data_IF_909865664397
#
_entry.id   IF_909865664397
#
_cell.length_a   1.000
_cell.length_b   1.000
_cell.length_c   1.000
_cell.angle_alpha   90.00
_cell.angle_beta   90.00
_cell.angle_gamma   90.00
#
_symmetry.space_group_name_H-M   'P 1'
#
loop_
_entity.id
_entity.type
_entity.pdbx_description
1 polymer ?
#
# COMPACT_ATOMS: atom_id res chain seq x y z
N UNK A 1 18.33 1.37 5.26
CA UNK A 1 17.28 2.43 4.10
C UNK A 1 16.30 1.76 3.54
N UNK A 2 14.85 1.67 3.73
CA UNK A 2 14.08 0.74 2.95
C UNK A 2 13.40 2.08 1.85
N UNK A 3 13.04 1.15 0.41
CA UNK A 3 12.25 2.30 -0.85
C UNK A 3 11.73 3.69 -0.42
N UNK A 4 11.33 3.72 1.08
CA UNK A 4 10.02 4.75 1.22
C UNK A 4 11.00 5.88 1.82
N UNK A 5 12.30 5.77 2.34
CA UNK A 5 13.04 6.76 2.70
C UNK A 5 13.88 7.50 1.59
N UNK A 6 13.76 7.00 0.24
CA UNK A 6 14.03 7.83 -1.12
C UNK A 6 13.09 8.82 -1.92
N UNK A 7 11.77 8.34 -1.71
CA UNK A 7 10.66 8.93 -2.07
C UNK A 7 10.08 10.39 -1.97
N UNK A 8 9.96 11.19 -3.02
CA UNK A 8 9.76 12.63 -2.23
C UNK A 8 7.99 12.18 -2.50
N UNK A 9 7.84 12.82 -1.61
CA UNK A 9 6.35 13.08 -1.47
C UNK A 9 5.34 13.38 -2.46
N UNK A 10 5.43 14.68 -3.43
CA UNK A 10 5.56 15.03 -4.50
C UNK A 10 5.32 14.13 -5.60
N UNK A 11 6.29 12.63 -5.82
CA UNK A 11 6.40 11.80 -7.05
C UNK A 11 5.49 10.59 -6.22
N UNK A 12 5.06 10.39 -5.08
CA UNK A 12 4.28 9.62 -4.46
C UNK A 12 2.84 10.21 -4.66
N UNK A 13 2.33 11.71 -4.60
CA UNK A 13 1.00 12.20 -4.95
C UNK A 13 0.78 11.79 -6.16
N UNK A 14 1.48 12.16 -6.90
CA UNK A 14 1.42 11.97 -8.97
C UNK A 14 1.10 11.32 -8.79
N UNK A 15 1.49 9.97 -8.53
CA UNK A 15 1.23 8.17 -9.06
C UNK A 15 -0.08 7.98 -8.39
N UNK A 16 -0.07 8.74 -6.90
CA UNK A 16 -1.71 7.93 -6.61
C UNK A 16 -2.84 8.90 -7.19
N UNK A 17 -2.49 9.97 -7.90
CA UNK A 17 -3.38 10.68 -9.03
C UNK A 17 -3.40 10.17 -9.92
N UNK A 18 -2.27 9.99 -11.05
CA UNK A 18 -2.24 8.98 -11.87
C UNK A 18 -2.84 7.22 -12.05
N UNK A 19 -3.12 6.64 -10.31
CA UNK A 19 -3.76 5.39 -10.27
C UNK A 19 -5.41 5.58 -10.33
N UNK A 20 -5.82 4.67 -11.13
CA UNK A 20 -7.10 5.37 -11.41
C UNK A 20 -8.06 4.69 -10.49
N UNK A 21 -7.53 3.89 -9.83
CA UNK A 21 -8.05 3.00 -8.13
C UNK A 21 -8.08 4.24 -6.92
N UNK A 22 -6.73 4.64 -6.83
CA UNK A 22 -6.68 5.63 -5.72
C UNK A 22 -7.05 7.27 -5.97
N UNK A 23 -7.03 7.41 -6.90
CA UNK A 23 -7.65 9.15 -7.74
C UNK A 23 -8.35 9.34 -6.86
N UNK A 24 -10.21 8.50 -7.23
CA UNK A 24 -11.14 8.79 -6.72
C UNK A 24 -11.55 8.97 -4.96
N UNK A 25 -10.73 8.47 -4.06
CA UNK A 25 -10.27 8.41 -2.81
C UNK A 25 -9.73 9.78 -2.20
N UNK A 26 -8.50 10.69 -3.15
CA UNK A 26 -8.74 12.09 -2.71
C UNK A 26 -9.80 13.33 -2.21
N UNK A 27 -10.78 12.92 -3.20
CA UNK A 27 -12.31 13.35 -3.37
C UNK A 27 -13.60 13.05 -3.58
N UNK A 28 -14.35 12.88 -2.37
CA UNK A 28 -15.67 12.07 -2.72
C UNK A 28 -16.70 12.65 -3.18
N UNK A 29 -16.58 13.84 -3.27
CA UNK A 29 -17.83 14.83 -3.18
C UNK A 29 -18.02 14.72 -4.80
N UNK A 30 -17.57 14.15 -5.68
CA UNK A 30 -18.34 13.83 -7.04
C UNK A 30 -19.23 12.81 -7.39
N UNK A 31 -20.58 12.95 -7.44
CA UNK A 31 -21.37 12.72 -7.30
C UNK A 31 -21.59 11.45 -7.99
N UNK A 32 -20.20 11.27 -8.94
CA UNK A 32 -20.00 10.35 -10.06
C UNK A 32 -18.92 9.05 -9.86
N UNK A 33 -19.13 9.15 -8.53
CA UNK A 33 -17.73 7.86 -8.16
C UNK A 33 -18.88 6.29 -8.41
N UNK A 34 -19.12 5.98 -9.14
CA UNK A 34 -19.40 4.59 -9.45
C UNK A 34 -18.40 3.75 -9.34
N UNK A 35 -18.69 3.18 -8.32
CA UNK A 35 -17.04 2.10 -8.18
C UNK A 35 -16.95 0.55 -9.02
N UNK A 36 -16.33 1.66 -10.04
CA UNK A 36 -16.40 0.83 -11.22
C UNK A 36 -15.32 -0.48 -11.32
N UNK A 37 -14.62 -0.14 -10.38
CA UNK A 37 -13.22 -0.98 -10.23
C UNK A 37 -13.58 -2.24 -9.15
N UNK A 38 -13.20 -3.17 -9.04
CA UNK A 38 -13.06 -3.81 -7.55
C UNK A 38 -12.15 -3.57 -6.26
N UNK A 39 -11.23 -2.54 -7.04
CA UNK A 39 -10.37 -2.19 -5.86
C UNK A 39 -10.28 -1.13 -5.66
N UNK A 40 -11.23 -0.03 -6.57
CA UNK A 40 -11.48 0.96 -5.97
C UNK A 40 -12.96 0.75 -4.93
N UNK A 41 -13.49 -0.20 -4.72
CA UNK A 41 -14.57 -0.16 -4.56
C UNK A 41 -13.92 -0.58 -2.72
N UNK A 42 -12.79 -0.97 -2.48
CA UNK A 42 -12.12 -1.73 -1.15
C UNK A 42 -11.92 -0.86 -1.24
N UNK A 43 -11.36 0.32 -1.71
CA UNK A 43 -10.79 1.95 -0.94
C UNK A 43 -11.50 2.47 -0.47
N UNK A 44 -12.69 2.42 -1.22
CA UNK A 44 -13.88 3.10 -0.70
C UNK A 44 -14.78 2.62 0.64
N UNK A 45 -14.61 1.18 0.68
CA UNK A 45 -14.83 0.69 1.98
C UNK A 45 -14.48 0.71 3.00
N UNK A 46 -12.72 1.37 2.85
CA UNK A 46 -11.58 1.89 3.82
C UNK A 46 -11.68 3.48 4.43
N UNK A 47 -13.01 3.96 3.74
CA UNK A 47 -13.17 6.18 3.32
C UNK A 47 -12.68 6.33 4.96
N UNK A 48 -13.85 5.69 5.67
CA UNK A 48 -13.30 6.64 7.34
C UNK A 48 -12.07 6.45 7.90
N UNK A 49 -11.03 5.79 7.28
CA UNK A 49 -9.49 5.46 8.04
C UNK A 49 -8.64 5.86 6.72
N UNK A 50 -9.51 6.42 5.66
CA UNK A 50 -8.35 7.22 4.57
C UNK A 50 -8.10 8.70 5.08
N UNK A 51 -6.76 9.12 4.77
CA UNK A 51 -6.41 10.58 5.46
C UNK A 51 -5.24 10.98 4.31
N UNK A 52 -5.35 12.19 3.66
CA UNK A 52 -4.56 12.95 3.26
C UNK A 52 -3.45 13.65 4.02
N UNK A 53 -2.05 13.22 3.97
CA UNK A 53 -1.34 14.15 4.47
C UNK A 53 0.16 14.68 3.43
N UNK A 54 -0.10 16.19 3.73
CA UNK A 54 0.80 16.96 2.84
C UNK A 54 0.83 16.41 1.14
N UNK A 55 -0.38 16.16 0.75
CA UNK A 55 -0.77 15.56 -0.50
C UNK A 55 -0.59 14.23 -1.03
N UNK A 56 0.43 12.99 0.26
CA UNK A 56 -0.40 11.98 0.08
C UNK A 56 -1.11 10.91 0.78
N UNK A 57 -1.98 10.23 -0.13
CA UNK A 57 -3.04 9.77 0.39
C UNK A 57 -2.54 8.35 1.25
N UNK A 58 -3.19 8.47 2.73
CA UNK A 58 -2.51 7.34 3.60
C UNK A 58 -3.92 6.48 4.55
N UNK A 59 -4.02 5.16 5.09
CA UNK A 59 -4.75 4.32 5.86
C UNK A 59 -3.88 4.74 7.08
N UNK A 60 -4.97 5.40 7.71
CA UNK A 60 -4.92 5.26 9.36
C UNK A 60 -5.68 3.69 10.01
N UNK A 61 -4.44 3.30 10.96
CA UNK A 61 -4.82 2.26 11.47
C UNK A 61 -4.65 2.29 13.32
N UNK A 62 -5.86 1.94 13.58
CA UNK A 62 -5.47 2.15 15.12
C UNK A 62 -6.12 0.73 16.00
N UNK A 63 -5.49 0.30 17.12
CA UNK A 63 -5.66 -0.84 17.59
C UNK A 63 -6.93 -0.63 18.43
N UNK A 64 -7.75 -1.40 18.92
CA UNK A 64 -8.95 -1.88 19.18
C UNK A 64 -9.08 -0.48 21.01
N UNK A 65 -7.88 -0.68 21.26
CA UNK A 65 -7.43 -0.07 22.80
C UNK A 65 -7.27 1.42 22.61
N UNK A 66 -7.22 1.82 21.62
CA UNK A 66 -6.73 3.29 21.08
C UNK A 66 -4.84 3.33 21.41
N UNK A 67 -4.30 2.50 21.89
CA UNK A 67 -2.66 2.67 22.20
C UNK A 67 -1.76 2.62 20.93
N UNK A 68 -2.35 2.42 20.09
CA UNK A 68 -1.58 2.08 18.82
C UNK A 68 -1.92 3.03 17.39
N UNK A 69 -1.42 3.82 16.61
CA UNK A 69 -2.07 4.19 15.56
C UNK A 69 -0.68 4.22 14.80
N UNK A 70 -1.06 3.86 13.81
CA UNK A 70 0.23 2.94 12.37
C UNK A 70 -1.01 4.18 11.14
N UNK A 71 0.42 4.53 10.82
CA UNK A 71 0.04 5.13 8.98
C UNK A 71 0.40 4.00 7.97
N UNK A 72 -0.57 3.34 7.08
CA UNK A 72 0.23 3.09 5.85
C UNK A 72 -0.30 3.44 4.75
N UNK A 73 1.16 3.96 4.07
CA UNK A 73 0.78 4.45 2.49
C UNK A 73 -0.14 3.76 2.35
N UNK A 74 -1.15 4.78 0.88
CA UNK A 74 -1.74 3.54 -0.12
C UNK A 74 -0.58 3.10 -1.26
N UNK A 75 -0.36 2.12 -1.48
CA UNK A 75 0.81 2.39 -2.42
C UNK A 75 0.19 2.50 -3.72
N UNK A 76 0.60 3.11 -4.81
CA UNK A 76 -0.24 2.78 -5.89
C UNK A 76 0.32 1.77 -6.70
N UNK A 77 0.07 1.31 -7.87
CA UNK A 77 0.60 0.59 -8.79
C UNK A 77 2.04 0.03 -9.07
N UNK A 78 2.01 1.24 -9.81
CA UNK A 78 3.51 1.41 -10.21
C UNK A 78 4.57 1.10 -8.83
N UNK A 79 4.27 0.93 -8.06
CA UNK A 79 5.34 1.11 -6.61
C UNK A 79 5.32 -0.55 -6.14
N UNK A 80 4.17 -1.30 -6.59
CA UNK A 80 3.94 -2.46 -5.99
C UNK A 80 5.48 -3.57 -5.94
N UNK A 81 5.92 -3.52 -7.21
CA UNK A 81 6.83 -4.35 -7.95
C UNK A 81 8.30 -4.31 -6.48
N UNK A 82 8.30 -2.84 -6.75
CA UNK A 82 9.92 -2.06 -6.22
C UNK A 82 9.84 -2.76 -4.69
N UNK A 83 8.73 -2.60 -4.19
CA UNK A 83 8.39 -2.63 -2.51
C UNK A 83 8.47 -4.61 -2.57
N UNK A 84 8.20 -5.06 -2.89
CA UNK A 84 7.92 -6.28 -2.78
C UNK A 84 9.24 -7.25 -3.26
N UNK A 85 10.14 -6.87 -3.95
CA UNK A 85 11.56 -6.93 -4.53
C UNK A 85 11.88 -6.32 -3.52
N UNK A 86 12.30 -5.33 -2.91
CA UNK A 86 13.06 -4.48 -1.72
C UNK A 86 12.85 -5.69 -0.11
N UNK A 87 11.82 -6.00 -0.15
CA UNK A 87 11.24 -6.14 1.22
C UNK A 87 11.38 -7.54 1.16
N UNK A 88 11.70 -8.76 -0.15
CA UNK A 88 11.84 -9.63 -0.63
C UNK A 88 13.47 -9.84 -0.43
N UNK A 89 14.05 -8.96 -1.13
CA UNK A 89 15.51 -9.51 -1.39
C UNK A 89 17.00 -8.50 0.09
N UNK A 90 16.41 -7.52 0.33
CA UNK A 90 17.10 -6.78 1.46
C UNK A 90 17.13 -7.82 2.90
N UNK A 91 17.32 -8.73 2.78
CA UNK A 91 17.08 -9.41 4.13
C UNK A 91 18.59 -9.60 4.34
N UNK A 92 19.45 -8.89 5.14
CA UNK A 92 20.41 -9.42 5.92
C UNK A 92 20.95 -10.50 7.00
N UNK A 93 20.14 -11.54 6.64
CA UNK A 93 20.43 -13.06 7.08
C UNK A 93 19.13 -13.98 6.24
N UNK A 94 18.33 -13.84 5.34
CA UNK A 94 18.07 -14.98 4.72
C UNK A 94 16.75 -14.81 3.84
N UNK A 95 16.68 -15.66 2.47
CA UNK A 95 15.07 -15.18 1.87
C UNK A 95 14.03 -15.51 3.09
N UNK A 96 12.91 -14.71 2.85
CA UNK A 96 11.56 -14.46 4.01
C UNK A 96 10.74 -15.28 3.09
N UNK A 97 9.99 -16.36 3.70
CA UNK A 97 8.70 -16.72 3.06
C UNK A 97 7.61 -15.96 3.81
N UNK A 98 6.42 -16.07 2.60
CA UNK A 98 5.26 -15.43 2.85
C UNK A 98 5.10 -14.46 3.77
N UNK A 99 4.78 -15.01 5.05
CA UNK A 99 4.25 -14.45 6.30
C UNK A 99 5.23 -13.34 6.76
N UNK A 100 6.61 -13.81 6.20
CA UNK A 100 7.74 -12.25 6.95
C UNK A 100 8.05 -11.10 6.31
N UNK A 101 7.53 -11.02 4.69
CA UNK A 101 7.39 -10.76 3.81
C UNK A 101 6.56 -9.38 3.91
N UNK A 102 5.17 -10.74 4.05
CA UNK A 102 3.91 -9.97 4.45
C UNK A 102 3.62 -8.87 5.75
N UNK A 103 4.22 -9.91 6.87
CA UNK A 103 4.80 -8.46 7.95
C UNK A 103 5.08 -7.69 7.91
N UNK A 104 6.10 -7.71 7.53
CA UNK A 104 7.28 -5.96 6.96
C UNK A 104 6.49 -4.99 5.68
N UNK A 105 5.68 -5.46 5.26
CA UNK A 105 4.82 -4.61 4.21
C UNK A 105 3.95 -3.97 4.68
N UNK A 106 3.21 -4.69 5.37
CA UNK A 106 2.32 -4.41 6.67
C UNK A 106 2.34 -3.38 7.69
N UNK A 107 3.41 -3.35 7.75
CA UNK A 107 4.07 -1.95 9.11
C UNK A 107 3.67 -0.61 8.42
N UNK A 108 3.68 -0.73 7.29
CA UNK A 108 4.36 0.54 6.53
C UNK A 108 3.64 1.18 4.99
N UNK A 109 2.73 -0.40 4.55
CA UNK A 109 2.00 -0.23 3.32
C UNK A 109 0.85 -0.51 3.16
N UNK A 110 -0.20 -0.20 2.76
CA UNK A 110 -1.06 -1.17 2.44
C UNK A 110 -1.48 -0.63 0.71
N UNK A 111 -2.32 -1.82 -0.22
CA UNK A 111 -2.38 -1.69 -1.42
C UNK A 111 -3.57 -3.00 -1.15
N UNK A 112 -5.03 -2.65 -2.55
CA UNK A 112 -5.34 -3.78 -2.57
C UNK A 112 -4.88 -4.90 -3.11
N UNK A 113 -5.35 -6.20 -2.46
CA UNK A 113 -4.49 -7.77 -2.73
C UNK A 113 -3.30 -7.59 -2.06
N UNK A 114 -2.70 -6.76 -1.54
CA UNK A 114 -1.26 -6.96 -0.80
C UNK A 114 -0.83 -8.29 -0.53
N UNK A 115 -1.88 -9.48 0.39
CA UNK A 115 -1.56 -10.45 0.63
C UNK A 115 -1.49 -11.53 -0.76
N UNK A 116 -2.40 -11.78 -1.49
CA UNK A 116 -1.89 -11.86 -2.89
C UNK A 116 -0.75 -11.91 -3.63
N UNK A 117 -0.63 -10.58 -3.96
CA UNK A 117 0.19 -10.60 -4.58
C UNK A 117 2.08 -10.78 -3.96
N UNK A 118 2.18 -10.34 -2.78
CA UNK A 118 3.10 -10.89 -1.76
C UNK A 118 3.48 -12.87 -1.81
N UNK A 119 1.97 -13.53 -2.13
CA UNK A 119 2.09 -14.78 -1.92
C UNK A 119 2.10 -15.32 -3.30
N UNK A 120 1.97 -14.76 -4.55
CA UNK A 120 2.02 -14.99 -5.44
C UNK A 120 3.72 -14.68 -5.99
N UNK A 121 4.32 -13.42 -5.46
CA UNK A 121 5.80 -12.77 -5.59
C UNK A 121 6.73 -14.13 -4.74
N UNK A 122 6.62 -14.62 -3.57
CA UNK A 122 7.56 -15.71 -3.18
C UNK A 122 7.33 -16.82 -3.74
N UNK A 123 5.92 -17.30 -4.38
CA UNK A 123 6.05 -18.55 -4.75
C UNK A 123 6.74 -18.43 -6.83
N UNK A 124 6.78 -17.53 -7.30
CA UNK A 124 7.45 -17.24 -8.22
C UNK A 124 8.59 -16.77 -8.30
N UNK A 125 9.35 -16.96 -6.65
CA UNK A 125 10.64 -16.62 -6.85
C UNK A 125 11.31 -17.78 -7.18
N UNK A 126 12.21 -17.76 -7.91
CA UNK A 126 12.86 -19.61 -8.22
C UNK A 126 13.82 -19.70 -7.63
N UNK A 127 14.29 -18.99 -6.71
CA UNK A 127 15.80 -18.80 -4.93
C UNK A 127 14.86 -18.98 -4.17
N UNK A 128 13.15 -18.92 -3.96
CA UNK A 128 12.83 -19.38 -2.31
C UNK A 128 12.26 -20.92 -2.67
#
# INVERSE_FOLDING_TARGET
MTAEDNWSESDIQNEQLEDSDIRPMYRPCLQEITPESPATKRYWALWGSLHVKDGVLYRKWESDDGSSCRWHLILPKSRIKEVLQETHDNASGGRFGVMKTLRRIRERFYWDHLRADVEKWCRECQIC
#
